data_IF_820259592207
#
_entry.id   IF_820259592207
#
_cell.length_a   1.000
_cell.length_b   1.000
_cell.length_c   1.000
_cell.angle_alpha   90.00
_cell.angle_beta   90.00
_cell.angle_gamma   90.00
#
_symmetry.space_group_name_H-M   'P 1'
#
loop_
_entity.id
_entity.type
_entity.pdbx_description
1 polymer ?
#
# COMPACT_ATOMS: atom_id res chain seq x y z
N UNK A 1 -6.70 -21.95 69.83
CA UNK A 1 -7.11 -22.82 68.90
C UNK A 1 -7.29 -22.32 67.83
N UNK A 2 -6.77 -22.93 66.37
CA UNK A 2 -6.70 -22.81 65.14
C UNK A 2 -5.99 -21.24 64.54
N UNK A 3 -5.08 -20.55 63.97
CA UNK A 3 -4.39 -20.99 62.73
C UNK A 3 -4.92 -19.56 61.99
N UNK A 4 -3.87 -18.60 61.87
CA UNK A 4 -2.90 -18.83 60.43
C UNK A 4 -3.28 -18.18 59.03
N UNK A 5 -2.80 -17.34 58.64
CA UNK A 5 -3.12 -16.95 57.07
C UNK A 5 -3.62 -17.43 56.12
N UNK A 6 -3.92 -16.50 54.71
CA UNK A 6 -3.83 -16.87 53.03
C UNK A 6 -5.51 -16.01 53.23
N UNK A 7 -5.35 -14.93 52.06
CA UNK A 7 -4.75 -14.96 51.07
C UNK A 7 -5.20 -13.00 50.67
N UNK A 8 -4.30 -12.52 50.60
CA UNK A 8 -4.15 -11.42 49.56
C UNK A 8 -4.83 -11.72 48.65
N UNK A 9 -5.47 -10.47 47.41
CA UNK A 9 -5.65 -11.24 46.29
C UNK A 9 -6.59 -11.80 45.46
N UNK A 10 -7.59 -10.66 45.47
CA UNK A 10 -8.37 -11.00 44.74
C UNK A 10 -8.50 -10.10 43.57
N UNK A 11 -7.14 -10.17 42.80
CA UNK A 11 -7.15 -9.44 42.12
C UNK A 11 -8.22 -9.22 40.88
N UNK A 12 -8.69 -8.32 40.21
CA UNK A 12 -8.14 -8.12 38.51
C UNK A 12 -8.48 -8.98 37.95
N UNK A 13 -8.81 -9.91 37.91
CA UNK A 13 -8.80 -11.11 36.53
C UNK A 13 -9.76 -11.40 35.35
N UNK A 14 -10.95 -10.24 35.75
CA UNK A 14 -12.17 -10.62 34.64
C UNK A 14 -12.24 -9.52 34.03
N UNK A 15 -11.40 -8.24 33.85
CA UNK A 15 -10.82 -7.15 32.78
C UNK A 15 -9.85 -7.70 31.79
N UNK A 16 -9.11 -8.97 31.91
CA UNK A 16 -8.08 -9.33 31.62
C UNK A 16 -8.24 -11.00 30.39
N UNK A 17 -9.15 -11.38 30.66
CA UNK A 17 -9.99 -12.43 29.34
C UNK A 17 -10.59 -11.55 28.79
N UNK A 18 -10.99 -10.68 28.19
CA UNK A 18 -11.27 -10.34 27.06
C UNK A 18 -10.40 -8.95 26.49
N UNK A 19 -9.25 -8.43 27.01
CA UNK A 19 -8.49 -8.20 26.09
C UNK A 19 -8.14 -8.65 25.20
N UNK A 20 -7.40 -9.99 24.34
CA UNK A 20 -7.04 -9.97 23.66
C UNK A 20 -8.07 -10.79 22.27
N UNK A 21 -9.51 -10.95 22.73
CA UNK A 21 -10.05 -11.31 21.57
C UNK A 21 -10.70 -10.15 20.66
N UNK A 22 -11.19 -9.35 21.43
CA UNK A 22 -11.03 -7.89 21.12
C UNK A 22 -10.14 -7.19 20.74
N UNK A 23 -9.38 -7.25 21.01
CA UNK A 23 -8.00 -6.66 20.36
C UNK A 23 -7.34 -7.35 19.04
N UNK A 24 -7.81 -8.91 18.87
CA UNK A 24 -7.78 -9.68 18.04
C UNK A 24 -9.12 -9.40 16.65
N UNK A 25 -10.15 -9.55 17.08
CA UNK A 25 -11.67 -9.02 16.41
C UNK A 25 -11.07 -7.73 16.12
N UNK A 26 -10.67 -7.01 16.46
CA UNK A 26 -10.39 -5.20 15.84
C UNK A 26 -9.69 -5.58 14.84
N UNK A 27 -8.08 -6.66 15.07
CA UNK A 27 -7.24 -6.49 13.63
C UNK A 27 -7.53 -7.41 12.53
N UNK A 28 -8.38 -8.08 12.74
CA UNK A 28 -8.90 -8.71 11.83
C UNK A 28 -9.99 -8.32 10.75
N UNK A 29 -10.69 -7.43 11.62
CA UNK A 29 -11.68 -6.29 11.11
C UNK A 29 -10.96 -4.57 10.36
N UNK A 30 -9.85 -4.80 10.80
CA UNK A 30 -8.89 -3.72 9.96
C UNK A 30 -8.41 -4.41 8.89
N UNK A 31 -7.90 -5.54 8.84
CA UNK A 31 -7.23 -5.76 7.86
C UNK A 31 -8.31 -6.60 6.94
N UNK A 32 -9.57 -6.56 6.95
CA UNK A 32 -10.99 -6.72 5.72
C UNK A 32 -10.83 -5.56 5.15
N UNK A 33 -10.65 -4.21 5.88
CA UNK A 33 -11.34 -3.22 5.60
C UNK A 33 -9.92 -2.88 4.39
N UNK A 34 -9.18 -3.01 4.97
CA UNK A 34 -7.32 -2.67 3.99
C UNK A 34 -7.89 -3.38 2.57
N UNK A 35 -7.65 -4.53 2.48
CA UNK A 35 -8.23 -5.46 1.42
C UNK A 35 -8.81 -5.01 0.40
N UNK A 36 -10.17 -4.52 1.13
CA UNK A 36 -11.45 -3.93 0.50
C UNK A 36 -11.13 -2.64 -0.44
N UNK A 37 -10.41 -1.55 0.57
CA UNK A 37 -9.66 -0.40 -0.05
C UNK A 37 -8.53 -0.95 -1.77
N UNK A 38 -7.68 -1.64 -1.30
CA UNK A 38 -6.90 -2.50 -2.14
C UNK A 38 -7.40 -2.73 -3.86
N UNK A 39 -8.77 -3.63 -3.41
CA UNK A 39 -9.49 -4.26 -4.54
C UNK A 39 -10.35 -3.37 -5.26
N UNK A 40 -10.26 -1.94 -4.48
CA UNK A 40 -11.06 -0.49 -5.13
C UNK A 40 -10.18 0.22 -5.94
N UNK A 41 -8.75 0.61 -5.06
CA UNK A 41 -7.94 1.80 -5.49
C UNK A 41 -6.78 0.92 -6.10
N UNK A 42 -6.49 1.15 -7.05
CA UNK A 42 -5.16 0.87 -7.53
C UNK A 42 -3.93 1.63 -7.22
N UNK A 43 -2.71 0.91 -7.04
CA UNK A 43 -1.51 1.72 -5.77
C UNK A 43 -1.83 1.63 -4.78
N UNK A 44 -3.06 1.40 -3.98
CA UNK A 44 -3.14 1.14 -2.55
C UNK A 44 -1.96 0.25 -2.01
N UNK A 45 -1.02 1.03 -0.92
CA UNK A 45 0.14 0.01 -0.82
C UNK A 45 -0.46 -0.74 0.82
N UNK A 46 0.49 -1.09 1.08
CA UNK A 46 0.57 -2.21 2.40
C UNK A 46 1.98 -1.88 2.92
N UNK A 47 2.09 -2.40 4.31
CA UNK A 47 3.17 -2.67 5.09
C UNK A 47 4.47 -3.25 4.37
N UNK A 48 4.30 -4.27 3.77
CA UNK A 48 5.25 -4.94 3.00
C UNK A 48 5.58 -4.93 1.61
N UNK A 49 4.81 -3.70 0.64
CA UNK A 49 4.88 -3.05 -0.38
C UNK A 49 6.24 -2.74 -0.92
N UNK A 50 7.35 -3.54 -2.36
CA UNK A 50 8.43 -2.79 -2.22
C UNK A 50 8.73 -1.95 -2.73
N UNK A 51 9.81 -1.65 -2.73
CA UNK A 51 10.23 -0.13 -3.69
C UNK A 51 9.51 0.07 -5.07
N UNK A 52 10.47 -0.85 -5.42
CA UNK A 52 9.82 -1.61 -7.00
C UNK A 52 8.37 -1.17 -7.43
N UNK A 53 7.36 -2.16 -6.43
CA UNK A 53 5.99 -2.12 -6.74
C UNK A 53 5.69 -0.39 -6.54
N UNK A 54 6.33 0.45 -5.21
CA UNK A 54 5.89 1.68 -4.96
C UNK A 54 6.39 2.77 -6.43
N UNK A 55 7.73 2.53 -6.84
CA UNK A 55 8.11 3.44 -7.90
C UNK A 55 7.52 3.29 -9.27
N UNK A 56 6.35 1.98 -9.89
CA UNK A 56 6.08 1.16 -10.52
C UNK A 56 4.80 2.34 -10.73
N UNK A 57 4.19 2.05 -9.14
CA UNK A 57 2.94 2.95 -9.20
C UNK A 57 3.07 4.59 -9.15
N UNK A 58 3.78 4.81 -8.71
CA UNK A 58 4.41 6.71 -8.63
C UNK A 58 4.12 6.54 -9.96
N UNK A 59 5.08 5.86 -10.93
CA UNK A 59 5.63 6.43 -12.34
C UNK A 59 4.15 6.62 -13.11
N UNK A 60 3.48 5.29 -13.10
CA UNK A 60 2.07 5.07 -13.71
C UNK A 60 1.37 6.45 -13.53
N UNK A 61 1.24 6.84 -12.41
CA UNK A 61 0.48 8.14 -11.86
C UNK A 61 0.67 9.12 -12.49
N UNK A 62 2.30 9.43 -12.64
CA UNK A 62 2.59 10.60 -13.19
C UNK A 62 2.26 10.17 -14.77
N UNK A 63 2.67 9.51 -15.49
CA UNK A 63 2.08 9.48 -17.04
C UNK A 63 0.43 9.43 -16.84
N UNK A 64 -0.50 9.17 -16.34
CA UNK A 64 -1.78 9.18 -16.38
C UNK A 64 -2.15 10.86 -16.06
N UNK A 65 -1.61 11.48 -15.30
CA UNK A 65 -1.33 12.99 -15.07
C UNK A 65 -1.02 13.40 -16.23
N UNK A 66 0.11 13.12 -17.12
CA UNK A 66 1.04 13.82 -18.28
C UNK A 66 0.09 13.82 -19.18
N UNK A 67 -1.18 12.74 -19.79
CA UNK A 67 -2.09 12.35 -20.72
C UNK A 67 -2.92 12.75 -20.02
N UNK A 68 -3.15 12.70 -18.86
CA UNK A 68 -4.76 13.46 -18.50
C UNK A 68 -4.79 15.24 -18.48
N UNK A 69 -3.80 15.93 -18.31
CA UNK A 69 -3.31 17.67 -18.31
C UNK A 69 -3.17 17.89 -19.64
N UNK A 70 -3.74 18.80 -20.06
CA UNK A 70 -3.47 19.15 -21.78
C UNK A 70 -2.42 19.72 -21.77
N UNK A 71 -2.20 20.91 -20.70
CA UNK A 71 -0.86 21.55 -21.04
C UNK A 71 0.47 20.51 -20.54
N UNK A 72 0.54 19.76 -19.61
CA UNK A 72 1.72 19.27 -19.74
C UNK A 72 1.83 18.49 -20.89
N UNK A 73 0.77 17.65 -21.48
CA UNK A 73 0.85 17.05 -22.68
C UNK A 73 1.80 17.59 -23.56
N UNK A 74 1.17 18.99 -23.83
CA UNK A 74 1.31 19.69 -25.46
C UNK A 74 3.14 20.65 -24.60
N UNK A 75 3.41 20.40 -23.37
CA UNK A 75 4.77 20.96 -22.65
C UNK A 75 6.06 19.82 -23.37
N UNK A 76 5.31 18.65 -23.17
CA UNK A 76 5.89 17.92 -23.58
C UNK A 76 6.34 16.97 -24.82
N UNK A 77 5.08 17.61 -25.77
CA UNK A 77 5.15 17.34 -27.11
C UNK A 77 5.83 18.63 -27.58
N UNK A 78 5.96 19.65 -27.32
CA UNK A 78 6.79 20.79 -27.99
C UNK A 78 8.32 20.31 -27.33
N UNK A 79 8.41 20.46 -26.25
CA UNK A 79 10.18 19.58 -25.54
C UNK A 79 10.66 18.88 -27.15
N UNK A 80 9.87 17.14 -27.26
CA UNK A 80 10.14 16.36 -27.72
C UNK A 80 10.29 16.69 -29.02
N UNK A 81 9.71 17.67 -30.17
CA UNK A 81 9.42 18.48 -31.12
C UNK A 81 8.61 17.01 -31.99
N UNK A 82 7.94 15.98 -31.29
CA UNK A 82 6.78 15.56 -31.58
C UNK A 82 5.13 15.58 -31.64
N UNK A 83 4.17 15.17 -32.37
CA UNK A 83 2.71 15.56 -32.78
C UNK A 83 2.41 15.01 -31.26
N UNK A 84 1.32 15.82 -30.90
CA UNK A 84 0.39 15.55 -29.26
C UNK A 84 -0.33 13.67 -29.21
N UNK A 85 -0.51 13.27 -30.70
CA UNK A 85 -1.14 12.43 -30.71
C UNK A 85 0.03 11.03 -30.22
N UNK A 86 1.65 11.50 -30.78
CA UNK A 86 2.39 10.56 -30.68
C UNK A 86 2.90 10.84 -29.59
N UNK A 87 3.03 12.17 -28.72
CA UNK A 87 3.61 11.52 -27.29
C UNK A 87 2.36 10.91 -26.00
N UNK A 88 1.26 11.27 -26.62
CA UNK A 88 -0.04 10.55 -26.07
C UNK A 88 0.19 9.31 -26.10
N UNK A 89 0.44 8.48 -27.60
CA UNK A 89 0.70 7.26 -27.27
C UNK A 89 2.27 6.30 -27.14
N UNK A 90 2.97 7.44 -26.87
CA UNK A 90 4.18 7.32 -26.28
C UNK A 90 4.15 6.69 -24.71
N UNK A 91 3.36 7.49 -24.23
CA UNK A 91 3.34 8.07 -22.46
C UNK A 91 2.11 6.45 -22.32
N UNK A 92 0.93 6.09 -23.28
CA UNK A 92 0.42 4.92 -22.96
C UNK A 92 1.71 3.58 -22.83
N UNK A 93 2.39 3.84 -23.54
CA UNK A 93 3.29 2.48 -23.87
C UNK A 93 4.03 2.19 -23.01
N UNK A 94 4.79 3.38 -22.34
CA UNK A 94 5.66 3.08 -20.68
C UNK A 94 5.13 3.49 -20.07
N UNK A 95 3.50 3.23 -19.86
CA UNK A 95 3.22 2.53 -18.47
C UNK A 95 2.80 1.00 -18.75
N UNK A 96 3.15 0.13 -19.23
CA UNK A 96 3.68 -1.28 -19.40
C UNK A 96 4.60 -1.31 -18.14
N UNK A 97 5.94 -1.27 -18.56
CA UNK A 97 6.65 -1.44 -17.92
C UNK A 97 7.60 -0.38 -17.62
N UNK A 98 7.13 0.75 -16.75
CA UNK A 98 7.65 1.68 -16.87
C UNK A 98 9.00 2.48 -16.02
N UNK A 99 9.53 0.54 -14.86
CA UNK A 99 10.53 0.47 -14.15
C UNK A 99 11.39 0.04 -14.73
N UNK A 100 11.29 -1.05 -15.80
CA UNK A 100 11.41 -2.06 -16.46
C UNK A 100 11.26 -3.44 -15.78
N UNK A 101 12.61 -4.31 -16.13
CA UNK A 101 11.84 -5.70 -15.53
C UNK A 101 11.97 -5.20 -13.85
N UNK A 102 11.25 -6.43 -13.13
CA UNK A 102 11.58 -6.28 -11.76
C UNK A 102 12.95 -6.77 -11.47
N UNK A 103 13.50 -6.19 -10.34
CA UNK A 103 14.88 -6.70 -10.00
C UNK A 103 14.57 -8.63 -9.43
N UNK A 104 15.80 -9.25 -10.13
CA UNK A 104 16.09 -10.96 -9.44
C UNK A 104 15.28 -10.72 -7.83
N UNK A 105 14.78 -11.95 -7.50
CA UNK A 105 14.69 -11.92 -5.91
C UNK A 105 15.93 -11.49 -5.26
N UNK A 106 16.95 -11.62 -4.19
CA UNK A 106 17.57 -11.07 -3.45
C UNK A 106 17.30 -12.44 -3.29
N UNK A 107 18.24 -13.90 -2.89
CA UNK A 107 18.42 -14.82 -2.52
C UNK A 107 18.76 -14.47 -1.00
N UNK A 108 18.51 -14.35 -0.03
CA UNK A 108 18.69 -13.61 1.27
C UNK A 108 19.16 -14.63 1.71
N UNK A 109 20.47 -15.03 2.50
CA UNK A 109 21.47 -15.60 2.82
C UNK A 109 20.90 -15.66 4.90
#
# INVERSE_FOLDING_TARGET
MYFSNILLNFDNDAAMINLPFVKASDRFNINSQLEHLQAKYVGTGHADLNRFEWAVNIQRDSYASYIGHYPMLAYFSLAENESIGRERYNFMQKMLLPCGLPPAERDDD
#
